data_IF_372784768213
#
_entry.id   IF_372784768213
#
_cell.length_a   1.000
_cell.length_b   1.000
_cell.length_c   1.000
_cell.angle_alpha   90.00
_cell.angle_beta   90.00
_cell.angle_gamma   90.00
#
_symmetry.space_group_name_H-M   'P 1'
#
loop_
_entity.id
_entity.type
_entity.pdbx_description
1 polymer ?
#
# COMPACT_ATOMS: atom_id res chain seq x y z
N UNK A 1 32.23 6.92 4.03
CA UNK A 1 31.36 6.66 5.37
C UNK A 1 30.64 7.80 5.91
N UNK A 2 29.33 7.90 5.75
CA UNK A 2 28.38 8.45 6.01
C UNK A 2 27.89 7.99 7.39
N UNK A 3 27.93 9.06 8.66
CA UNK A 3 27.91 8.61 9.94
C UNK A 3 26.28 8.80 9.91
N UNK A 4 25.56 7.30 10.12
CA UNK A 4 23.93 7.80 10.48
C UNK A 4 24.37 7.53 12.12
N UNK A 5 23.95 8.79 12.72
CA UNK A 5 23.83 8.48 13.89
C UNK A 5 22.65 7.71 14.31
N UNK A 6 23.04 6.05 15.39
CA UNK A 6 22.02 5.08 15.52
C UNK A 6 20.94 6.17 16.46
N UNK A 7 21.34 6.39 17.00
CA UNK A 7 20.39 7.24 18.13
C UNK A 7 19.35 8.18 17.47
N UNK A 8 19.89 8.74 16.41
CA UNK A 8 18.82 9.78 15.66
C UNK A 8 17.66 8.68 14.84
N UNK A 9 17.90 7.66 14.29
CA UNK A 9 17.01 6.68 13.19
C UNK A 9 15.83 6.02 15.11
N UNK A 10 16.54 5.71 15.59
CA UNK A 10 15.56 5.09 17.18
C UNK A 10 14.52 6.61 17.60
N UNK A 11 15.07 7.30 17.20
CA UNK A 11 14.50 8.60 17.78
C UNK A 11 12.78 8.57 16.89
N UNK A 12 13.62 9.03 15.67
CA UNK A 12 12.51 8.35 14.75
C UNK A 12 11.88 7.44 14.75
N UNK A 13 12.32 6.16 15.04
CA UNK A 13 11.12 4.85 15.02
C UNK A 13 10.56 5.06 16.23
N UNK A 14 10.41 5.43 17.02
CA UNK A 14 9.93 5.47 18.11
C UNK A 14 8.73 6.59 18.65
N UNK A 15 9.07 7.75 17.70
CA UNK A 15 8.13 8.71 17.35
C UNK A 15 6.64 8.34 16.34
N UNK A 16 7.62 7.44 15.18
CA UNK A 16 6.48 7.11 14.27
C UNK A 16 5.62 6.25 14.65
N UNK A 17 6.20 4.93 15.70
CA UNK A 17 5.26 3.90 15.58
C UNK A 17 4.29 4.21 16.82
N UNK A 18 5.05 5.02 17.77
CA UNK A 18 3.94 5.85 18.63
C UNK A 18 2.43 6.91 17.86
N UNK A 19 3.06 7.74 17.01
CA UNK A 19 2.23 8.00 16.25
C UNK A 19 1.39 7.38 15.33
N UNK A 20 1.63 6.11 14.76
CA UNK A 20 0.66 5.27 14.50
C UNK A 20 -0.56 4.12 15.96
N UNK A 21 0.49 3.70 16.69
CA UNK A 21 -0.40 3.33 17.60
C UNK A 21 -1.60 4.57 18.18
N UNK A 22 -1.62 5.91 18.40
CA UNK A 22 -2.35 7.06 18.55
C UNK A 22 -3.14 7.36 17.60
N UNK A 23 -3.21 6.39 15.95
CA UNK A 23 -3.64 6.75 15.02
C UNK A 23 -3.58 8.27 14.52
N UNK A 24 -1.99 8.78 14.80
CA UNK A 24 -2.24 10.27 13.87
C UNK A 24 -1.13 9.71 12.75
N UNK A 25 -2.05 9.10 12.05
CA UNK A 25 -1.31 8.87 10.81
C UNK A 25 -0.61 9.12 9.82
N UNK A 26 -1.33 11.16 9.56
CA UNK A 26 -0.46 12.41 8.92
C UNK A 26 1.01 12.79 9.52
N UNK A 27 0.81 12.64 11.00
CA UNK A 27 2.01 12.81 11.82
C UNK A 27 3.30 12.24 11.57
N UNK A 28 2.51 10.31 11.16
CA UNK A 28 3.60 9.80 11.63
C UNK A 28 4.58 8.82 10.38
N UNK A 29 3.86 10.22 9.40
CA UNK A 29 4.23 9.88 7.84
C UNK A 29 6.20 10.47 7.88
N UNK A 30 6.12 11.73 8.08
CA UNK A 30 7.81 12.34 8.18
C UNK A 30 8.41 11.66 9.07
N UNK A 31 8.62 11.38 9.95
CA UNK A 31 9.38 10.05 11.19
C UNK A 31 9.63 9.03 10.56
N UNK A 32 8.68 8.48 10.24
CA UNK A 32 8.85 6.94 9.24
C UNK A 32 9.63 7.37 7.67
N UNK A 33 9.25 8.56 7.34
CA UNK A 33 10.29 8.67 5.69
C UNK A 33 11.32 9.26 6.21
N UNK A 34 11.67 9.70 6.95
CA UNK A 34 13.20 10.09 7.44
C UNK A 34 13.84 8.43 8.57
N UNK A 35 13.60 7.88 8.76
CA UNK A 35 13.67 6.45 9.30
C UNK A 35 14.34 5.63 8.56
N UNK A 36 13.45 5.37 6.94
CA UNK A 36 13.99 4.98 5.60
C UNK A 36 14.95 5.37 5.18
N UNK A 37 15.37 7.02 5.39
CA UNK A 37 16.67 7.60 4.79
C UNK A 37 17.65 7.12 5.39
N UNK A 38 17.41 6.69 6.75
CA UNK A 38 18.69 6.92 7.80
C UNK A 38 18.68 5.27 7.95
N UNK A 39 18.17 4.68 7.38
CA UNK A 39 18.26 3.04 7.84
C UNK A 39 17.57 2.33 6.26
N UNK A 40 17.87 2.70 5.20
CA UNK A 40 17.34 2.43 3.47
C UNK A 40 17.25 0.26 4.01
N UNK A 41 17.58 -0.01 4.93
CA UNK A 41 17.63 -1.72 4.65
C UNK A 41 16.94 -1.90 5.99
N UNK A 42 16.00 -1.06 6.53
CA UNK A 42 15.24 -1.85 7.58
C UNK A 42 14.16 -2.10 6.54
N UNK A 43 13.46 -3.33 7.16
CA UNK A 43 12.04 -3.64 6.50
C UNK A 43 10.87 -3.29 7.57
N UNK A 44 11.27 -2.96 9.00
CA UNK A 44 9.95 -2.43 9.29
C UNK A 44 9.74 -0.97 9.47
N UNK A 45 10.53 -0.34 8.71
CA UNK A 45 10.33 1.15 8.06
C UNK A 45 9.76 1.43 6.93
N UNK A 46 9.95 0.43 6.27
CA UNK A 46 9.00 0.58 5.04
C UNK A 46 7.87 0.17 5.74
N UNK A 47 7.78 -1.06 6.09
CA UNK A 47 6.17 -1.72 6.61
C UNK A 47 5.74 -0.80 7.20
N UNK A 48 5.68 -0.05 8.22
CA UNK A 48 5.14 1.16 9.14
C UNK A 48 4.66 2.48 8.22
N UNK A 49 5.93 3.06 7.33
CA UNK A 49 4.53 3.88 5.98
C UNK A 49 4.03 2.77 5.33
N UNK A 50 4.10 1.84 4.79
CA UNK A 50 2.89 1.09 4.58
C UNK A 50 2.06 0.63 4.82
N UNK A 51 2.03 0.49 6.46
CA UNK A 51 0.24 0.23 7.21
C UNK A 51 -0.25 2.15 7.32
N UNK A 52 1.10 3.09 7.31
CA UNK A 52 0.18 4.14 7.74
C UNK A 52 -0.63 4.41 6.16
N UNK A 53 0.28 4.14 5.01
CA UNK A 53 -0.28 4.57 3.70
C UNK A 53 -1.95 3.61 3.65
N UNK A 54 -1.97 2.52 4.38
CA UNK A 54 -3.11 1.33 3.97
C UNK A 54 -4.50 2.51 5.04
N UNK A 55 -3.86 2.90 6.23
CA UNK A 55 -4.91 3.66 7.30
C UNK A 55 -5.20 4.94 6.81
N UNK A 56 -4.70 5.81 5.84
CA UNK A 56 -4.76 7.19 5.08
C UNK A 56 -5.06 6.37 3.29
N UNK A 57 -5.97 5.40 3.19
CA UNK A 57 -6.69 4.82 1.95
C UNK A 57 -5.65 5.17 0.73
N UNK A 58 -4.57 5.48 0.74
CA UNK A 58 -3.38 5.06 -0.23
C UNK A 58 -3.01 3.94 -0.27
N UNK A 59 -3.86 3.17 -0.70
CA UNK A 59 -3.29 2.09 -1.59
C UNK A 59 -2.32 1.84 -2.45
N UNK A 60 -2.43 2.40 -3.46
CA UNK A 60 -1.15 2.48 -4.47
C UNK A 60 0.40 2.70 -3.93
N UNK A 61 0.49 3.63 -2.74
CA UNK A 61 1.78 4.25 -1.60
C UNK A 61 1.87 2.96 -0.63
N UNK A 62 0.58 2.56 -0.46
CA UNK A 62 0.83 1.72 0.75
C UNK A 62 1.63 0.21 0.04
N UNK A 63 1.13 -0.23 -1.16
CA UNK A 63 1.85 -1.34 -1.66
C UNK A 63 2.74 -1.54 -2.51
N UNK A 64 3.67 0.05 -2.72
CA UNK A 64 5.08 -0.07 -2.66
C UNK A 64 6.03 -0.21 -2.42
N UNK A 65 5.26 0.39 -0.95
CA UNK A 65 6.25 0.33 0.74
C UNK A 65 6.37 -0.94 1.16
N UNK A 66 5.01 -1.39 1.08
CA UNK A 66 5.19 -2.83 1.22
C UNK A 66 5.74 -4.03 1.06
N UNK A 67 5.61 -3.47 -0.84
CA UNK A 67 6.80 -4.46 -0.98
C UNK A 67 8.37 -4.22 -1.19
N UNK A 68 8.28 -2.82 -1.21
CA UNK A 68 9.92 -2.60 -0.52
C UNK A 68 10.08 -3.47 0.72
N UNK A 69 9.15 -3.60 1.94
CA UNK A 69 9.54 -4.16 3.21
C UNK A 69 9.84 -5.86 2.84
N UNK A 70 9.20 -6.50 1.76
CA UNK A 70 8.77 -7.47 1.58
C UNK A 70 10.21 -7.93 0.67
N UNK A 71 10.72 -6.89 -0.07
CA UNK A 71 12.21 -7.07 -0.67
C UNK A 71 13.31 -7.13 0.13
N UNK A 72 13.00 -6.89 0.93
CA UNK A 72 14.50 -6.61 2.46
C UNK A 72 14.31 -7.71 2.70
N UNK A 73 12.93 -8.10 3.67
CA UNK A 73 12.60 -9.11 4.83
C UNK A 73 11.35 -10.09 3.72
N UNK A 74 11.10 -11.03 2.88
CA UNK A 74 10.68 -11.30 2.42
C UNK A 74 9.75 -12.86 3.23
N UNK A 75 9.91 -12.66 4.33
CA UNK A 75 9.50 -13.76 5.90
C UNK A 75 8.87 -12.92 6.88
N UNK A 76 8.37 -11.06 6.12
CA UNK A 76 7.71 -10.27 7.02
C UNK A 76 6.41 -10.16 6.83
N UNK A 77 5.57 -10.98 8.07
CA UNK A 77 4.21 -11.71 7.60
C UNK A 77 2.94 -10.50 7.75
N UNK A 78 3.56 -9.28 8.74
CA UNK A 78 2.99 -8.41 8.89
C UNK A 78 2.63 -7.58 7.46
N UNK A 79 3.91 -6.90 6.89
CA UNK A 79 4.16 -6.53 5.31
C UNK A 79 2.86 -7.21 4.55
N UNK A 80 3.17 -8.92 4.44
CA UNK A 80 2.33 -9.45 3.67
C UNK A 80 1.11 -9.25 3.51
N UNK A 81 0.62 -9.03 5.17
CA UNK A 81 -0.78 -9.14 5.25
C UNK A 81 -0.96 -7.91 4.58
N UNK A 82 -0.67 -6.90 5.14
CA UNK A 82 -1.43 -5.73 4.94
C UNK A 82 -1.02 -5.08 2.96
N UNK A 83 -0.32 -5.84 2.51
CA UNK A 83 -0.41 -5.84 1.09
C UNK A 83 -1.57 -6.63 0.39
N UNK A 84 -1.80 -7.46 0.66
CA UNK A 84 -3.05 -8.46 0.51
C UNK A 84 -4.52 -7.78 0.94
N UNK A 85 -4.14 -7.45 2.24
CA UNK A 85 -5.71 -5.78 2.59
C UNK A 85 -5.05 -4.88 1.10
N UNK A 86 -4.63 -4.13 1.01
CA UNK A 86 -4.33 -3.17 0.29
C UNK A 86 -4.44 -3.27 -1.57
N UNK A 87 -4.81 -4.36 -1.64
CA UNK A 87 -4.74 -4.78 -3.11
C UNK A 87 -6.27 -5.40 -2.99
N UNK A 88 -6.94 -6.03 -1.95
CA UNK A 88 -8.31 -6.25 -1.81
C UNK A 88 -8.89 -4.62 -1.53
N UNK A 89 -8.96 -3.78 -0.59
CA UNK A 89 -9.44 -2.59 -1.27
C UNK A 89 -9.38 -1.80 -2.23
N UNK A 90 -7.88 -1.81 -2.77
CA UNK A 90 -7.53 -1.39 -4.36
C UNK A 90 -8.72 -1.66 -5.12
N UNK A 91 -9.01 -3.24 -5.38
CA UNK A 91 -9.92 -3.94 -6.31
C UNK A 91 -11.61 -3.54 -5.88
N UNK A 92 -11.78 -3.55 -4.53
CA UNK A 92 -13.00 -2.77 -3.96
C UNK A 92 -13.48 -1.57 -4.30
N UNK A 93 -12.34 -0.76 -4.22
CA UNK A 93 -12.84 0.80 -4.49
C UNK A 93 -12.52 1.13 -6.18
N UNK A 94 -12.33 -0.45 -7.39
CA UNK A 94 -12.80 -0.02 -8.69
C UNK A 94 -13.99 -1.11 -8.70
N UNK A 95 -15.35 -0.55 -8.40
CA UNK A 95 -15.59 -1.28 -9.01
C UNK A 95 -15.52 -2.39 -10.75
N UNK A 96 -15.98 -3.34 -10.36
CA UNK A 96 -15.79 -4.20 -11.51
C UNK A 96 -16.22 -3.21 -13.41
N UNK A 97 -15.97 -2.89 -14.09
CA UNK A 97 -16.34 -1.50 -15.28
C UNK A 97 -17.52 -2.61 -15.59
N UNK A 98 -18.78 -1.95 -14.83
CA UNK A 98 -20.09 -1.84 -15.41
C UNK A 98 -19.92 -2.43 -16.85
N UNK A 99 -20.83 -3.78 -16.32
CA UNK A 99 -21.63 -4.67 -17.48
C UNK A 99 -21.68 -3.74 -19.04
N UNK A 100 -20.80 -4.08 -19.91
CA UNK A 100 -20.48 -3.87 -21.12
C UNK A 100 -21.75 -4.52 -21.59
N UNK A 101 -23.09 -4.18 -21.50
CA UNK A 101 -24.24 -4.58 -22.59
C UNK A 101 -23.56 -5.03 -23.68
N UNK A 102 -22.58 -5.42 -24.64
CA UNK A 102 -22.86 -6.00 -25.83
C UNK A 102 -24.71 -6.01 -26.25
N UNK A 103 -25.30 -4.71 -26.58
CA UNK A 103 -26.28 -4.50 -27.30
C UNK A 103 -26.00 -5.56 -28.26
N UNK A 104 -25.71 -6.47 -28.58
CA UNK A 104 -26.14 -7.08 -29.90
C UNK A 104 -27.18 -6.84 -30.84
N UNK A 105 -27.37 -5.84 -31.21
CA UNK A 105 -28.95 -5.47 -32.06
C UNK A 105 -29.25 -7.41 -32.35
N UNK A 106 -30.46 -7.09 -32.49
CA UNK A 106 -31.18 -8.46 -33.11
C UNK A 106 -30.28 -8.69 -34.18
N UNK A 107 -30.62 -9.73 -35.24
CA UNK A 107 -30.54 -10.29 -36.04
C UNK A 107 -31.39 -9.52 -36.53
N UNK A 108 -31.54 -9.25 -38.07
CA UNK A 108 -32.92 -8.64 -38.93
C UNK A 108 -33.21 -9.97 -39.50
N UNK A 109 -34.52 -10.15 -38.69
CA UNK A 109 -35.38 -11.27 -39.86
C UNK A 109 -35.89 -11.30 -40.71
N UNK A 110 -34.86 -12.43 -41.48
CA UNK A 110 -34.44 -12.50 -42.71
C UNK A 110 -35.42 -13.57 -42.93
N UNK A 111 -37.25 -13.35 -43.54
CA UNK A 111 -38.36 -13.80 -43.92
C UNK A 111 -37.79 -14.62 -45.32
N UNK A 112 -38.10 -16.01 -44.97
CA UNK A 112 -37.09 -17.13 -46.41
C UNK A 112 -38.81 -17.52 -46.75
N UNK A 113 -38.86 -18.18 -48.27
CA UNK A 113 -38.95 -17.73 -49.34
C UNK A 113 -40.50 -17.62 -49.77
N UNK A 114 -40.62 -16.76 -51.18
CA UNK A 114 -41.85 -17.10 -52.08
C UNK A 114 -41.00 -17.55 -53.40
#
# INVERSE_FOLDING_TARGET
>A
MIRINPRHAEAHASLGWALVETRRYREALPPLEQLTRLRPENADAYYGLGWVYVELNRFPKAMKRLKQALALDPQHTGARVRLRMAEQKMKENHPPRENILIQTPDPPISESPR
#
